data_IF_611373852901
#
_entry.id   IF_611373852901
#
_cell.length_a   1.000
_cell.length_b   1.000
_cell.length_c   1.000
_cell.angle_alpha   90.00
_cell.angle_beta   90.00
_cell.angle_gamma   90.00
#
_symmetry.space_group_name_H-M   'P 1'
#
loop_
_entity.id
_entity.type
_entity.pdbx_description
1 polymer ?
#
# COMPACT_ATOMS: atom_id res chain seq x y z
N UNK A 1 -60.00 -3.51 -0.39
CA UNK A 1 -58.99 -2.49 -0.90
C UNK A 1 -57.87 -3.04 -0.55
N UNK A 2 -56.92 -3.33 -1.11
CA UNK A 2 -55.89 -4.05 -1.21
C UNK A 2 -54.38 -2.76 -2.05
N UNK A 3 -53.42 -2.67 -1.26
CA UNK A 3 -52.26 -1.70 -1.84
C UNK A 3 -51.32 -2.40 -1.53
N UNK A 4 -50.47 -2.91 -2.22
CA UNK A 4 -49.16 -3.57 -2.29
C UNK A 4 -48.18 -3.44 -3.50
N UNK A 5 -47.41 -2.66 -3.53
CA UNK A 5 -46.74 -2.39 -4.52
C UNK A 5 -45.42 -3.23 -4.77
N UNK A 6 -45.16 -3.67 -5.67
CA UNK A 6 -44.55 -3.98 -6.91
C UNK A 6 -43.17 -3.33 -6.86
N UNK A 7 -41.89 -3.68 -6.05
CA UNK A 7 -40.58 -3.62 -6.30
C UNK A 7 -39.96 -4.74 -6.72
N UNK A 8 -39.98 -5.33 -7.94
CA UNK A 8 -39.03 -5.87 -8.70
C UNK A 8 -37.18 -5.41 -8.84
N UNK A 9 -36.27 -5.78 -8.01
CA UNK A 9 -35.09 -5.19 -7.77
C UNK A 9 -34.43 -6.37 -9.27
N UNK A 10 -34.13 -5.40 -10.37
CA UNK A 10 -33.32 -5.59 -11.25
C UNK A 10 -31.82 -6.15 -11.06
N UNK A 11 -31.23 -6.91 -10.72
CA UNK A 11 -29.89 -7.26 -9.89
C UNK A 11 -28.90 -6.64 -11.18
N UNK A 12 -27.91 -5.90 -11.30
CA UNK A 12 -27.07 -5.80 -11.69
C UNK A 12 -26.13 -6.64 -11.98
N UNK A 13 -25.91 -7.19 -13.76
CA UNK A 13 -24.78 -8.61 -13.41
C UNK A 13 -23.69 -7.73 -14.29
N UNK A 14 -22.46 -8.01 -12.98
CA UNK A 14 -21.07 -7.35 -12.96
C UNK A 14 -20.04 -8.78 -13.88
N UNK A 15 -19.56 -8.25 -14.62
CA UNK A 15 -18.61 -8.89 -15.82
C UNK A 15 -17.88 -9.76 -14.23
N UNK A 16 -17.80 -11.11 -14.76
CA UNK A 16 -17.09 -12.10 -13.88
C UNK A 16 -15.66 -11.88 -14.12
N UNK A 17 -15.12 -12.34 -12.97
CA UNK A 17 -13.59 -12.33 -12.68
C UNK A 17 -13.06 -12.60 -12.91
N UNK A 18 -11.44 -12.19 -13.27
CA UNK A 18 -10.49 -13.09 -14.07
C UNK A 18 -9.53 -13.68 -13.06
N UNK A 19 -8.71 -15.17 -13.47
CA UNK A 19 -7.89 -16.01 -12.78
C UNK A 19 -7.04 -15.28 -11.87
N UNK A 20 -6.43 -13.75 -12.18
CA UNK A 20 -5.53 -13.13 -11.56
C UNK A 20 -6.35 -12.31 -10.19
N UNK A 21 -7.56 -12.27 -10.39
CA UNK A 21 -8.13 -11.16 -9.52
C UNK A 21 -8.42 -12.81 -8.25
N UNK A 22 -9.08 -13.61 -8.57
CA UNK A 22 -8.84 -15.32 -7.84
C UNK A 22 -7.61 -15.29 -7.12
N UNK A 23 -6.42 -15.30 -7.75
CA UNK A 23 -5.00 -15.83 -6.73
C UNK A 23 -4.76 -14.56 -6.17
N UNK A 24 -5.04 -13.35 -6.30
CA UNK A 24 -4.77 -11.74 -5.66
C UNK A 24 -5.34 -12.08 -4.36
N UNK A 25 -6.76 -12.55 -4.61
CA UNK A 25 -7.68 -12.67 -3.22
C UNK A 25 -7.56 -14.07 -2.35
N UNK A 26 -7.25 -14.99 -2.53
CA UNK A 26 -6.30 -16.41 -1.63
C UNK A 26 -4.86 -16.05 -1.20
N UNK A 27 -4.30 -14.96 -2.06
CA UNK A 27 -2.72 -14.16 -1.44
C UNK A 27 -3.16 -13.42 -0.34
N UNK A 28 -4.36 -12.53 -0.28
CA UNK A 28 -4.36 -11.88 0.59
C UNK A 28 -5.50 -12.95 1.91
N UNK A 29 -6.33 -14.09 1.94
CA UNK A 29 -6.94 -14.98 2.82
C UNK A 29 -5.80 -15.67 3.57
N UNK A 30 -4.94 -16.45 3.04
CA UNK A 30 -3.94 -17.42 3.88
C UNK A 30 -2.65 -16.79 3.80
N UNK A 31 -2.36 -15.82 3.49
CA UNK A 31 -0.60 -14.91 4.34
C UNK A 31 0.05 -16.10 3.54
N UNK A 32 0.65 -15.05 2.40
CA UNK A 32 2.16 -15.15 2.08
C UNK A 32 2.18 -16.53 1.49
N UNK A 33 2.29 -16.83 0.00
CA UNK A 33 2.73 -18.10 -0.86
C UNK A 33 4.06 -17.38 -0.70
N UNK A 34 5.05 -18.62 0.08
CA UNK A 34 6.47 -18.34 -0.64
C UNK A 34 6.97 -18.04 -1.87
N UNK A 35 7.24 -17.09 -1.75
CA UNK A 35 7.67 -16.19 -3.49
C UNK A 35 6.61 -15.36 -4.17
N UNK A 36 5.60 -14.99 -3.93
CA UNK A 36 5.27 -13.87 -4.80
C UNK A 36 4.68 -13.14 -3.62
N UNK A 37 5.22 -11.40 -4.19
CA UNK A 37 4.75 -10.29 -3.24
C UNK A 37 3.84 -9.68 -3.82
N UNK A 38 2.76 -9.03 -3.57
CA UNK A 38 1.76 -8.24 -4.52
C UNK A 38 2.41 -7.17 -5.14
N UNK A 39 3.69 -6.87 -5.20
CA UNK A 39 4.49 -5.21 -5.81
C UNK A 39 4.79 -6.23 -7.03
N UNK A 40 5.41 -7.50 -7.02
CA UNK A 40 5.84 -8.06 -8.46
C UNK A 40 3.96 -8.06 -9.31
N UNK A 41 3.16 -8.09 -8.61
CA UNK A 41 2.48 -8.55 -9.97
C UNK A 41 2.11 -6.95 -10.78
N UNK A 42 2.46 -5.69 -10.14
CA UNK A 42 2.40 -4.73 -10.62
C UNK A 42 3.95 -3.98 -10.43
N UNK A 43 4.58 -4.90 -10.50
CA UNK A 43 6.13 -4.17 -11.29
C UNK A 43 6.44 -3.81 -12.15
N UNK A 44 6.02 -3.93 -13.51
CA UNK A 44 6.18 -3.33 -14.46
C UNK A 44 5.46 -1.53 -14.53
N UNK A 45 4.63 -1.35 -14.24
CA UNK A 45 3.76 -0.23 -14.01
C UNK A 45 4.33 0.38 -13.17
N UNK A 46 5.06 -0.13 -11.84
CA UNK A 46 5.98 0.46 -10.66
C UNK A 46 7.25 1.21 -11.21
N UNK A 47 7.70 0.28 -12.29
CA UNK A 47 8.83 0.62 -12.98
C UNK A 47 8.92 1.91 -13.89
N UNK A 48 7.63 1.95 -14.53
CA UNK A 48 7.16 2.79 -15.23
C UNK A 48 6.91 4.34 -14.81
N UNK A 49 6.31 4.18 -13.38
CA UNK A 49 6.58 5.27 -12.56
C UNK A 49 7.63 5.46 -12.02
N UNK A 50 8.63 4.95 -11.96
CA UNK A 50 9.70 5.10 -11.66
C UNK A 50 10.33 4.70 -10.14
N UNK A 51 9.59 3.82 -9.65
CA UNK A 51 9.43 3.11 -8.06
C UNK A 51 10.77 2.86 -8.27
N UNK A 52 11.07 2.82 -7.15
CA UNK A 52 12.75 2.59 -6.65
C UNK A 52 12.50 1.35 -5.69
N UNK A 53 12.93 0.33 -6.34
CA UNK A 53 12.54 -0.74 -4.98
C UNK A 53 13.88 -1.13 -3.93
N UNK A 54 13.25 -1.36 -2.98
CA UNK A 54 14.10 -1.02 -1.56
C UNK A 54 15.40 -1.36 -1.56
N UNK A 55 15.97 -2.50 -1.79
CA UNK A 55 17.29 -2.80 -2.21
C UNK A 55 18.21 -1.74 -2.77
N UNK A 56 17.52 -1.22 -3.99
CA UNK A 56 18.75 0.24 -4.65
C UNK A 56 18.59 1.49 -3.51
N UNK A 57 18.26 1.06 -2.75
CA UNK A 57 17.74 2.48 -1.45
C UNK A 57 19.28 3.04 -1.32
N UNK A 58 19.66 2.30 -1.38
CA UNK A 58 21.54 2.29 -0.21
C UNK A 58 22.18 2.62 -0.96
N UNK A 59 22.29 2.20 -2.89
CA UNK A 59 23.37 2.73 -3.53
C UNK A 59 22.68 4.16 -4.39
N UNK A 60 21.58 4.78 -3.75
CA UNK A 60 21.52 6.08 -3.94
C UNK A 60 21.96 6.85 -3.10
N UNK A 61 22.60 8.28 -3.63
CA UNK A 61 22.63 9.62 -2.92
C UNK A 61 21.85 9.48 -1.47
N UNK A 62 21.93 10.42 -0.61
CA UNK A 62 21.17 10.87 0.54
C UNK A 62 20.80 12.19 0.03
N UNK A 63 19.69 12.88 -0.15
CA UNK A 63 19.03 13.81 -0.29
C UNK A 63 18.46 13.74 -1.77
N UNK A 64 18.85 12.90 -2.68
CA UNK A 64 17.81 12.53 -3.57
C UNK A 64 16.06 12.18 -3.18
N UNK A 65 15.30 12.96 -4.61
CA UNK A 65 14.19 12.77 -4.20
C UNK A 65 13.82 11.18 -5.24
N UNK A 66 13.11 10.76 -4.42
CA UNK A 66 12.97 8.64 -4.52
C UNK A 66 11.17 8.84 -4.58
N UNK A 67 10.82 7.60 -5.42
CA UNK A 67 9.33 7.27 -5.65
C UNK A 67 9.51 5.55 -5.31
N UNK A 68 8.92 5.59 -3.98
CA UNK A 68 8.33 4.22 -3.68
C UNK A 68 7.51 3.41 -3.16
N UNK A 69 7.45 2.64 -3.51
CA UNK A 69 6.11 1.69 -3.52
C UNK A 69 5.92 0.12 -2.70
N UNK A 70 5.37 -0.45 -1.76
CA UNK A 70 4.99 -1.61 -1.26
C UNK A 70 3.78 -1.43 -0.37
N UNK A 71 3.87 -2.76 0.02
CA UNK A 71 2.69 -3.34 1.51
C UNK A 71 3.28 -2.65 2.77
N UNK A 72 2.09 -2.08 3.06
CA UNK A 72 2.34 -1.04 4.85
C UNK A 72 2.79 -2.66 5.59
N UNK A 73 3.92 -2.59 6.46
CA UNK A 73 3.93 -4.34 7.31
C UNK A 73 3.50 -3.30 8.66
N UNK A 74 4.08 -2.11 8.88
CA UNK A 74 3.70 -1.12 10.34
C UNK A 74 3.33 -0.47 10.28
N UNK A 75 3.25 0.73 11.62
CA UNK A 75 2.88 2.08 11.57
C UNK A 75 2.81 2.48 13.00
N UNK A 76 4.41 3.20 13.21
CA UNK A 76 4.32 3.20 14.67
C UNK A 76 4.64 4.89 15.06
N UNK A 77 4.12 5.72 15.94
CA UNK A 77 3.95 6.48 16.38
C UNK A 77 4.83 6.80 17.58
N UNK A 78 5.97 6.80 18.20
CA UNK A 78 6.45 6.97 19.36
C UNK A 78 5.64 8.46 20.16
N UNK A 79 5.53 8.33 21.39
CA UNK A 79 4.83 9.24 22.38
C UNK A 79 6.18 10.77 22.58
N UNK A 80 7.33 9.90 21.89
CA UNK A 80 8.41 11.12 22.13
C UNK A 80 8.92 12.00 20.71
N UNK A 81 7.98 11.29 19.86
CA UNK A 81 8.44 11.67 18.00
C UNK A 81 7.86 13.03 17.69
N UNK A 82 7.16 13.97 18.50
CA UNK A 82 6.46 14.87 18.34
C UNK A 82 5.57 15.23 17.31
N UNK A 83 4.43 14.04 17.13
CA UNK A 83 3.71 13.52 16.19
C UNK A 83 3.96 12.82 14.63
N UNK A 84 5.72 12.83 14.82
CA UNK A 84 6.14 11.75 13.50
C UNK A 84 5.44 10.45 13.46
N UNK A 85 5.30 10.05 12.39
CA UNK A 85 4.96 8.59 12.44
C UNK A 85 5.82 7.85 11.59
N UNK A 86 6.42 6.49 11.46
CA UNK A 86 7.14 5.83 11.10
C UNK A 86 6.54 4.66 10.26
N UNK A 87 6.87 4.53 9.42
CA UNK A 87 5.82 3.52 8.25
C UNK A 87 6.96 2.63 7.76
N UNK A 88 6.65 0.95 7.70
CA UNK A 88 7.65 0.21 7.18
C UNK A 88 6.73 -0.16 5.86
N UNK A 89 7.36 0.06 4.60
CA UNK A 89 6.64 -0.97 3.51
C UNK A 89 7.78 -1.85 2.95
N UNK A 90 6.82 -2.97 2.60
CA UNK A 90 7.57 -4.03 1.76
C UNK A 90 7.38 -3.81 0.52
N UNK A 91 8.63 -4.39 -0.16
CA UNK A 91 8.63 -4.98 -1.95
C UNK A 91 9.11 -6.19 -1.72
N UNK A 92 9.36 -6.45 -2.89
CA UNK A 92 9.98 -8.12 -2.94
C UNK A 92 11.44 -8.02 -3.11
N UNK A 93 12.06 -6.56 -2.93
CA UNK A 93 13.27 -6.35 -2.84
C UNK A 93 13.74 -6.46 -0.79
N UNK A 94 12.86 -6.02 -0.35
CA UNK A 94 13.04 -6.30 1.06
C UNK A 94 12.08 -4.78 1.92
N UNK A 95 12.84 -4.07 3.08
CA UNK A 95 11.55 -3.05 3.81
C UNK A 95 12.33 -1.79 3.62
N UNK A 96 11.17 -0.69 3.37
CA UNK A 96 11.55 0.35 3.05
C UNK A 96 11.18 1.22 4.19
N UNK A 97 12.30 2.09 4.98
CA UNK A 97 11.65 2.88 6.08
C UNK A 97 11.08 4.44 5.49
N UNK A 98 10.16 4.66 6.14
CA UNK A 98 9.70 5.68 5.83
C UNK A 98 9.10 6.66 6.96
N UNK A 99 9.28 7.75 6.89
CA UNK A 99 9.42 8.47 8.20
C UNK A 99 8.22 9.89 7.78
N UNK A 100 7.18 10.06 8.14
CA UNK A 100 6.32 11.02 7.90
C UNK A 100 5.75 11.93 9.48
N UNK A 101 6.20 13.15 8.67
CA UNK A 101 6.00 14.50 9.66
C UNK A 101 4.61 14.17 10.02
N UNK A 102 3.83 14.41 11.03
CA UNK A 102 2.92 15.43 11.43
C UNK A 102 1.64 16.52 10.69
N UNK A 103 2.38 17.12 9.95
CA UNK A 103 1.62 17.65 8.44
C UNK A 103 1.64 16.72 7.32
N UNK A 104 2.58 16.15 6.75
CA UNK A 104 2.73 15.17 5.82
C UNK A 104 1.60 14.22 6.43
N UNK A 105 1.43 13.65 7.12
CA UNK A 105 0.26 12.36 7.86
C UNK A 105 -1.04 13.21 7.87
N UNK A 106 -1.26 14.04 8.59
CA UNK A 106 -2.58 14.96 8.34
C UNK A 106 -3.15 15.12 6.88
N UNK A 107 -2.16 15.98 6.06
CA UNK A 107 -2.22 16.05 4.67
C UNK A 107 -2.76 14.75 3.57
N UNK A 108 -2.31 13.65 3.76
CA UNK A 108 -2.60 12.58 3.32
C UNK A 108 -3.69 11.70 4.36
N UNK A 109 -4.15 11.92 5.03
CA UNK A 109 -4.33 11.24 6.02
C UNK A 109 -5.55 9.61 6.52
N UNK A 110 -6.48 10.29 4.71
CA UNK A 110 -6.74 8.62 4.35
C UNK A 110 -5.72 7.66 3.86
N UNK A 111 -4.88 8.19 2.92
CA UNK A 111 -3.61 6.84 2.40
C UNK A 111 -3.20 6.73 3.91
N UNK A 112 -2.73 7.95 4.57
CA UNK A 112 -1.57 7.49 5.66
C UNK A 112 -2.46 6.11 6.88
N UNK A 113 -3.40 6.24 6.97
CA UNK A 113 -4.15 5.80 8.42
C UNK A 113 -4.65 4.33 7.72
N UNK A 114 -4.97 3.78 6.36
CA UNK A 114 -5.98 2.93 6.31
C UNK A 114 -5.08 1.87 4.96
N UNK A 115 -4.61 2.73 4.31
CA UNK A 115 -3.85 2.05 2.84
C UNK A 115 -3.16 0.48 3.03
N UNK A 116 -3.44 -0.42 2.77
CA UNK A 116 -2.52 -1.71 3.17
C UNK A 116 -1.73 -1.19 2.17
N UNK A 117 -1.33 -0.80 1.28
CA UNK A 117 -0.01 -0.18 0.38
C UNK A 117 0.24 1.05 -0.05
N UNK A 118 1.35 1.71 -0.32
CA UNK A 118 1.71 3.12 -0.22
C UNK A 118 2.61 3.16 -1.21
N UNK A 119 2.19 4.07 -2.29
CA UNK A 119 3.02 4.79 -3.21
C UNK A 119 3.63 6.17 -2.31
N UNK A 120 5.01 6.78 -2.04
CA UNK A 120 5.48 7.51 -1.24
C UNK A 120 6.56 7.91 -2.18
N UNK A 121 6.19 9.46 -2.26
CA UNK A 121 7.78 10.47 -3.05
C UNK A 121 8.05 10.97 -1.85
N UNK A 122 9.68 10.88 -1.66
CA UNK A 122 10.15 11.45 -0.75
C UNK A 122 11.12 11.30 -1.09
N UNK A 123 11.91 12.18 0.15
CA UNK A 123 14.10 12.64 0.08
C UNK A 123 14.20 11.28 0.73
N UNK A 124 15.32 11.03 0.22
CA UNK A 124 16.25 9.93 0.86
C UNK A 124 17.09 10.57 1.76
N UNK A 125 17.18 9.68 2.83
CA UNK A 125 18.23 10.19 4.36
C UNK A 125 18.92 8.58 4.23
N UNK A 126 20.66 9.20 4.30
CA UNK A 126 21.26 7.78 5.00
C UNK A 126 21.89 9.05 5.89
N UNK A 127 22.09 8.01 7.11
CA UNK A 127 22.73 7.79 8.19
C UNK A 127 23.13 7.10 8.55
N UNK A 128 24.79 7.15 9.10
CA UNK A 128 24.88 5.60 9.89
C UNK A 128 24.43 4.17 9.24
N UNK A 129 24.07 3.82 8.43
CA UNK A 129 24.18 2.61 7.19
C UNK A 129 22.56 2.92 7.49
N UNK A 130 21.78 3.82 7.82
CA UNK A 130 20.31 3.00 7.80
C UNK A 130 20.00 4.03 6.57
N UNK A 131 19.12 3.62 5.96
CA UNK A 131 18.27 4.14 4.71
C UNK A 131 16.44 4.48 5.19
N UNK A 132 16.71 5.79 5.02
CA UNK A 132 15.28 6.05 4.86
C UNK A 132 14.57 6.93 4.19
N UNK A 133 13.45 7.22 4.00
CA UNK A 133 12.12 8.11 3.06
C UNK A 133 11.69 8.77 4.06
N UNK A 134 12.15 10.17 3.99
CA UNK A 134 11.69 11.05 4.35
C UNK A 134 10.31 11.48 3.49
N UNK A 135 9.29 11.33 3.43
CA UNK A 135 7.83 11.19 3.10
C UNK A 135 7.36 13.04 2.74
N UNK A 136 7.33 13.31 1.40
CA UNK A 136 6.80 14.31 1.01
C UNK A 136 5.54 14.32 0.42
N UNK A 137 4.68 13.31 -0.23
CA UNK A 137 3.71 12.92 -0.19
C UNK A 137 3.21 10.96 -0.23
N UNK A 138 2.06 11.09 0.32
CA UNK A 138 1.33 9.55 0.10
C UNK A 138 0.14 9.77 -0.81
N UNK A 139 0.31 8.02 -1.52
CA UNK A 139 -0.78 7.78 -2.18
C UNK A 139 -1.32 6.22 -2.02
N UNK A 140 -2.12 6.29 -1.96
CA UNK A 140 -2.86 4.65 -2.16
C UNK A 140 -2.12 3.81 -3.26
N UNK A 141 -1.42 2.47 -2.88
CA UNK A 141 -1.04 1.55 -4.01
C UNK A 141 -2.26 0.88 -4.09
N UNK A 142 -3.14 1.27 -5.47
CA UNK A 142 -4.41 -0.24 -5.30
C UNK A 142 -3.88 -1.53 -5.63
N UNK A 143 -3.37 -2.35 -4.74
CA UNK A 143 -3.40 -3.43 -5.19
C UNK A 143 -5.05 -3.92 -5.02
N UNK A 144 -5.31 -4.86 -5.57
CA UNK A 144 -6.58 -5.53 -5.97
C UNK A 144 -7.03 -5.72 -4.44
N UNK A 145 -8.20 -5.75 -4.23
CA UNK A 145 -7.88 -6.59 -2.41
C UNK A 145 -9.86 -6.74 -2.87
N UNK A 146 -10.35 -8.34 -3.20
CA UNK A 146 -11.19 -8.22 -3.34
C UNK A 146 -12.19 -8.78 -1.85
N UNK A 147 -12.55 -7.92 -1.40
CA UNK A 147 -13.01 -8.35 0.12
C UNK A 147 -14.97 -9.36 -0.43
N UNK A 148 -14.74 -9.93 0.14
CA UNK A 148 -16.03 -10.83 0.42
C UNK A 148 -16.28 -11.09 2.19
N UNK A 149 -16.72 -10.29 2.78
CA UNK A 149 -17.96 -10.77 3.93
C UNK A 149 -17.92 -12.55 4.19
N UNK A 150 -17.19 -12.55 5.07
CA UNK A 150 -17.11 -13.83 5.86
C UNK A 150 -18.27 -14.23 6.76
N UNK A 151 -19.29 -14.35 5.83
CA UNK A 151 -21.31 -15.07 6.13
C UNK A 151 -20.83 -15.90 7.24
N UNK A 152 -20.85 -15.92 8.50
CA UNK A 152 -20.49 -17.35 9.55
C UNK A 152 -21.77 -17.93 9.47
N UNK A 153 -21.39 -19.43 8.88
CA UNK A 153 -22.45 -20.43 9.43
C UNK A 153 -22.24 -21.11 11.22
#
# INVERSE_FOLDING_TARGET
MVFGADVSVVAALLPGMSEAETVVADLWATGTTPGCYPTEIVRDRLDELGVVVARRLRDLESGRRVLVAGVVTHRQRPSTAGGTTFVSLEDETGLVNVICSRGVWARYRSAARSAAALIVRGRLESAQGVVNVIAESLRVLPLAVGARSRDFR
#
